data_IF_999849844438
#
_entry.id   IF_999849844438
#
_cell.length_a   1.000
_cell.length_b   1.000
_cell.length_c   1.000
_cell.angle_alpha   90.00
_cell.angle_beta   90.00
_cell.angle_gamma   90.00
#
_symmetry.space_group_name_H-M   'P 1'
#
loop_
_entity.id
_entity.type
_entity.pdbx_description
1 polymer ?
#
# COMPACT_ATOMS: atom_id res chain seq x y z
N UNK A 1 10.73 7.02 12.58
CA UNK A 1 11.71 6.72 12.01
C UNK A 1 10.66 7.01 10.29
N UNK A 2 11.00 7.14 9.69
CA UNK A 2 10.20 7.26 8.19
C UNK A 2 10.64 5.99 7.31
N UNK A 3 9.37 4.68 7.29
CA UNK A 3 9.69 3.44 6.51
C UNK A 3 9.29 3.44 5.29
N UNK A 4 10.74 2.75 5.09
CA UNK A 4 11.23 2.45 3.43
C UNK A 4 10.22 1.44 3.32
N UNK A 5 9.78 1.33 1.95
CA UNK A 5 9.00 0.55 1.53
C UNK A 5 9.00 0.29 0.13
N UNK A 6 9.26 -0.82 -0.51
CA UNK A 6 9.26 -1.26 -1.96
C UNK A 6 8.12 -0.32 -2.24
N UNK A 7 8.15 0.25 -3.76
CA UNK A 7 6.83 0.90 -3.82
C UNK A 7 6.73 -0.02 -5.43
N UNK A 8 5.50 -0.97 -5.44
CA UNK A 8 5.52 -1.77 -6.94
C UNK A 8 4.87 -0.63 -7.60
N UNK A 9 4.39 0.33 -7.68
CA UNK A 9 3.85 1.15 -9.18
C UNK A 9 5.26 1.62 -9.44
N UNK A 10 6.39 2.53 -8.68
CA UNK A 10 7.51 2.95 -8.87
C UNK A 10 8.25 1.67 -9.32
N UNK A 11 8.62 0.55 -8.82
CA UNK A 11 9.49 -0.15 -8.63
C UNK A 11 10.36 -0.09 -8.41
N UNK A 12 10.83 0.27 -7.47
CA UNK A 12 12.25 1.04 -6.37
C UNK A 12 11.62 1.42 -4.95
N UNK A 13 12.43 1.36 -3.92
CA UNK A 13 12.20 1.57 -2.60
C UNK A 13 11.94 3.04 -2.46
N UNK A 14 11.08 3.24 -1.52
CA UNK A 14 10.89 4.74 -1.14
C UNK A 14 10.24 4.84 -0.40
N UNK A 15 9.43 6.33 0.58
CA UNK A 15 8.98 6.02 1.78
C UNK A 15 7.55 5.85 1.87
N UNK A 16 7.08 4.71 2.86
CA UNK A 16 6.07 4.48 2.97
C UNK A 16 5.14 5.32 3.69
N UNK A 17 3.67 5.22 3.83
CA UNK A 17 2.94 5.78 4.00
C UNK A 17 2.84 5.67 5.88
N UNK A 18 3.01 7.06 6.45
CA UNK A 18 2.88 6.96 7.79
C UNK A 18 1.50 5.95 8.79
N UNK A 19 0.28 5.88 7.66
CA UNK A 19 -0.89 5.87 8.42
C UNK A 19 -1.46 5.03 7.36
N UNK A 20 -2.30 3.84 7.79
CA UNK A 20 -3.36 2.93 6.64
C UNK A 20 -4.39 3.91 6.62
N UNK A 21 -4.45 3.91 5.11
CA UNK A 21 -5.77 4.95 4.90
C UNK A 21 -6.97 4.33 4.75
N UNK A 22 -7.68 3.15 4.71
CA UNK A 22 -8.70 2.42 5.07
C UNK A 22 -8.17 1.17 5.84
N UNK A 23 -9.28 1.16 7.02
CA UNK A 23 -9.35 -0.25 7.60
C UNK A 23 -9.32 -1.78 6.69
N UNK A 24 -8.65 -2.43 7.43
CA UNK A 24 -8.80 -4.17 6.54
C UNK A 24 -7.40 -4.27 5.50
N UNK A 25 -7.31 -5.29 4.72
CA UNK A 25 -6.29 -6.09 4.49
C UNK A 25 -5.88 -5.19 3.47
N UNK A 26 -6.86 -4.39 2.29
CA UNK A 26 -6.25 -3.63 1.38
C UNK A 26 -5.31 -2.13 2.26
N UNK A 27 -5.68 -1.82 3.19
CA UNK A 27 -5.28 -0.75 3.79
C UNK A 27 -3.43 -1.71 4.19
N UNK A 28 -3.66 -2.22 4.80
CA UNK A 28 -2.25 -3.08 5.00
C UNK A 28 -1.52 -2.97 3.82
N UNK A 29 -1.55 -3.64 2.45
CA UNK A 29 -1.57 -4.15 1.60
C UNK A 29 -0.76 -2.67 1.20
N UNK A 30 -1.54 -1.91 0.89
CA UNK A 30 -1.08 -0.41 0.69
C UNK A 30 0.26 0.05 0.98
N UNK A 31 -0.28 -0.06 2.89
CA UNK A 31 0.90 1.08 3.28
C UNK A 31 2.23 -0.38 3.52
N UNK A 32 2.00 -1.43 3.09
CA UNK A 32 3.61 -2.06 2.76
C UNK A 32 4.02 -2.09 1.38
N UNK A 33 3.30 -1.93 0.41
CA UNK A 33 3.85 -2.02 -0.97
C UNK A 33 3.69 -0.92 -1.72
N UNK A 34 3.15 0.53 -1.59
CA UNK A 34 2.84 1.82 -1.46
C UNK A 34 3.38 3.21 -1.26
N UNK A 35 4.26 3.77 -2.01
CA UNK A 35 4.95 4.72 -1.20
C UNK A 35 4.12 5.86 -0.94
N UNK A 36 4.50 7.02 -0.18
CA UNK A 36 3.83 8.33 -0.11
C UNK A 36 3.54 9.34 -1.71
N UNK A 37 4.42 8.45 -2.47
CA UNK A 37 4.73 9.43 -4.32
C UNK A 37 3.79 9.05 -4.82
N UNK A 38 3.49 7.87 -4.82
CA UNK A 38 2.21 6.79 -5.91
C UNK A 38 1.07 6.93 -4.74
N UNK A 39 0.86 6.87 -3.89
CA UNK A 39 -0.30 7.47 -2.56
C UNK A 39 -0.86 8.96 -3.63
N UNK A 40 0.28 9.85 -3.33
CA UNK A 40 -0.53 11.18 -3.97
C UNK A 40 -0.83 11.23 -5.56
N UNK A 41 0.25 10.73 -6.27
CA UNK A 41 -0.69 9.79 -7.69
C UNK A 41 -2.18 9.73 -7.51
N UNK A 42 -2.50 8.26 -6.76
CA UNK A 42 -3.49 7.89 -6.45
C UNK A 42 -4.96 8.99 -6.02
N UNK A 43 -4.52 10.02 -5.08
CA UNK A 43 -5.56 10.27 -4.70
C UNK A 43 -5.94 12.41 -5.92
N UNK A 44 -4.53 12.23 -6.57
CA UNK A 44 -5.23 12.74 -8.23
C UNK A 44 -6.22 12.25 -8.80
N UNK A 45 -6.02 11.14 -8.67
CA UNK A 45 -6.87 10.01 -9.69
C UNK A 45 -8.20 10.15 -9.17
N UNK A 46 -7.90 9.73 -7.70
CA UNK A 46 -9.56 9.80 -7.32
C UNK A 46 -10.17 10.85 -6.93
N UNK A 47 -9.87 11.84 -6.84
CA UNK A 47 -10.54 12.83 -7.01
C UNK A 47 -11.16 13.36 -8.47
N UNK A 48 -10.52 12.84 -9.60
CA UNK A 48 -10.56 13.08 -10.90
C UNK A 48 -11.72 11.94 -11.41
N UNK A 49 -11.53 10.69 -10.81
CA UNK A 49 -12.95 9.72 -10.63
C UNK A 49 -13.97 10.37 -10.20
N UNK A 50 -14.24 10.83 -8.87
CA UNK A 50 -14.90 11.61 -7.99
C UNK A 50 -15.76 12.35 -8.96
N UNK A 51 -14.99 13.42 -9.43
CA UNK A 51 -15.78 14.80 -10.23
C UNK A 51 -16.09 14.36 -11.38
N UNK A 52 -15.55 13.54 -12.60
CA UNK A 52 -16.06 12.09 -13.74
C UNK A 52 -17.34 11.86 -13.28
N UNK A 53 -17.39 10.98 -12.28
CA UNK A 53 -18.14 10.10 -12.25
C UNK A 53 -19.30 10.46 -11.30
N UNK A 54 -19.10 11.78 -10.85
CA UNK A 54 -19.91 11.99 -9.74
C UNK A 54 -20.26 11.28 -8.31
N UNK A 55 -18.99 10.07 -7.78
CA UNK A 55 -18.88 9.35 -7.02
C UNK A 55 -18.72 9.87 -5.72
N UNK A 56 -20.38 10.10 -5.09
CA UNK A 56 -20.38 10.30 -3.30
C UNK A 56 -19.67 8.92 -2.67
N UNK A 57 -18.67 9.24 -1.73
CA UNK A 57 -17.70 8.61 -0.73
C UNK A 57 -18.79 8.11 0.44
N UNK A 58 -20.13 8.60 0.73
CA UNK A 58 -21.43 7.98 1.25
C UNK A 58 -21.87 6.67 0.71
N UNK A 59 -22.05 6.74 -0.49
CA UNK A 59 -22.53 5.55 -0.92
C UNK A 59 -21.31 4.55 -0.71
N UNK A 60 -21.47 3.16 -0.65
CA UNK A 60 -21.01 2.16 -0.15
C UNK A 60 -20.60 1.31 -1.86
N UNK A 61 -21.49 1.13 -2.75
CA UNK A 61 -21.38 1.06 -3.93
C UNK A 61 -19.85 1.66 -5.00
N UNK A 62 -19.96 2.93 -4.54
CA UNK A 62 -19.17 3.81 -5.11
C UNK A 62 -17.51 3.95 -4.17
N UNK A 63 -17.74 3.10 -3.08
CA UNK A 63 -16.36 2.74 -2.17
C UNK A 63 -15.70 1.67 -2.77
N UNK A 64 -16.85 0.73 -2.90
CA UNK A 64 -16.17 -0.68 -3.64
C UNK A 64 -15.58 -0.45 -5.09
N UNK A 65 -16.56 0.46 -6.23
CA UNK A 65 -15.46 1.10 -7.11
C UNK A 65 -14.62 1.74 -7.03
N UNK A 66 -14.23 2.38 -6.29
CA UNK A 66 -13.07 3.30 -5.88
C UNK A 66 -11.82 2.63 -5.41
N UNK A 67 -12.05 1.33 -4.68
CA UNK A 67 -11.14 0.04 -3.74
C UNK A 67 -10.86 -0.48 -5.47
N UNK A 68 -11.90 -1.01 -5.92
CA UNK A 68 -10.90 -1.54 -7.24
C UNK A 68 -10.18 -0.90 -8.41
N UNK A 69 -10.91 0.08 -8.37
CA UNK A 69 -9.75 1.43 -9.75
C UNK A 69 -8.41 1.84 -8.74
N UNK A 70 -8.38 1.49 -7.57
CA UNK A 70 -7.49 1.95 -7.08
C UNK A 70 -6.16 0.77 -6.82
N UNK A 71 -6.68 -0.55 -6.73
CA UNK A 71 -5.95 -1.77 -6.70
C UNK A 71 -5.50 -1.85 -7.94
N UNK A 72 -6.53 -1.53 -9.27
CA UNK A 72 -5.66 -1.53 -10.60
C UNK A 72 -4.61 -0.15 -10.91
N UNK A 73 -5.17 0.97 -10.33
CA UNK A 73 -4.18 2.00 -10.07
C UNK A 73 -2.64 1.60 -10.25
N UNK A 74 -2.92 1.54 -9.01
CA UNK A 74 -1.67 1.21 -8.01
C UNK A 74 -0.73 0.06 -8.44
N UNK A 75 -1.90 -1.66 -8.20
CA UNK A 75 -1.34 -2.75 -8.88
C UNK A 75 -1.30 -3.14 -10.05
N UNK A 76 -2.02 -2.54 -11.50
CA UNK A 76 -2.23 -2.45 -12.64
C UNK A 76 -0.61 -2.78 -13.77
N UNK A 77 -0.23 -1.88 -12.83
CA UNK A 77 1.61 -2.46 -13.44
C UNK A 77 2.32 -3.72 -13.33
N UNK A 78 1.73 -4.35 -12.64
CA UNK A 78 1.93 -5.80 -12.01
C UNK A 78 1.66 -6.77 -13.47
N UNK A 79 2.14 -6.75 -14.68
CA UNK A 79 2.42 -7.49 -15.94
C UNK A 79 3.60 -7.44 -15.56
N UNK A 80 4.23 -9.08 -14.96
CA UNK A 80 5.89 -9.34 -15.30
C UNK A 80 6.50 -8.86 -14.12
N UNK A 81 6.56 -9.33 -13.00
CA UNK A 81 8.38 -9.29 -12.10
C UNK A 81 8.71 -10.69 -12.79
N UNK A 82 9.97 -11.09 -12.97
CA UNK A 82 10.15 -12.47 -12.61
C UNK A 82 10.34 -12.93 -11.68
N UNK A 83 10.39 -14.48 -11.85
CA UNK A 83 10.38 -15.14 -10.93
C UNK A 83 11.76 -14.72 -10.10
N UNK A 84 11.53 -14.06 -8.79
CA UNK A 84 12.89 -14.74 -7.42
C UNK A 84 13.27 -12.90 -6.92
N UNK A 85 11.76 -12.01 -6.51
CA UNK A 85 12.09 -11.19 -5.40
C UNK A 85 11.30 -11.76 -4.53
N UNK A 86 12.11 -12.10 -3.62
CA UNK A 86 11.68 -12.69 -2.27
C UNK A 86 11.88 -11.52 -1.04
N UNK A 87 11.17 -10.57 -0.87
CA UNK A 87 11.02 -9.35 0.33
C UNK A 87 11.60 -10.29 1.50
N UNK A 88 12.73 -10.25 1.57
CA UNK A 88 12.89 -10.38 3.32
C UNK A 88 13.33 -9.09 3.29
N UNK A 89 12.66 -8.62 4.52
CA UNK A 89 12.89 -8.07 5.94
C UNK A 89 11.98 -7.38 6.59
N UNK A 90 11.24 -7.29 7.83
CA UNK A 90 10.64 -6.65 8.50
C UNK A 90 10.18 -7.43 9.90
N UNK A 91 10.36 -8.91 10.08
CA UNK A 91 10.30 -9.25 11.45
C UNK A 91 11.91 -9.19 12.53
N UNK A 92 12.22 -7.79 12.58
CA UNK A 92 13.47 -7.00 13.09
C UNK A 92 12.48 -7.44 14.78
N UNK A 93 12.32 -8.34 15.46
CA UNK A 93 11.91 -8.72 16.72
C UNK A 93 13.48 -9.16 17.62
N UNK A 94 14.51 -8.23 17.18
CA UNK A 94 15.94 -8.54 18.01
C UNK A 94 15.19 -8.13 19.58
N UNK A 95 15.35 -9.16 20.94
CA UNK A 95 16.52 -9.92 21.16
C UNK A 95 16.91 -10.49 22.40
N UNK A 96 17.30 -11.70 22.89
CA UNK A 96 17.51 -12.42 23.80
C UNK A 96 17.81 -11.88 25.28
N UNK A 97 16.89 -11.76 26.34
CA UNK A 97 17.75 -12.69 27.64
C UNK A 97 16.71 -13.86 28.01
N UNK A 98 17.72 -15.35 27.71
CA UNK A 98 17.46 -16.27 28.96
C UNK A 98 18.37 -16.05 30.07
N UNK A 99 18.23 -16.52 30.92
CA UNK A 99 18.64 -16.65 32.69
C UNK A 99 17.73 -17.08 33.20
N UNK A 100 17.50 -17.99 34.12
CA UNK A 100 18.68 -19.54 34.33
C UNK A 100 17.32 -20.49 34.98
N UNK A 101 17.82 -21.84 34.41
CA UNK A 101 16.90 -22.89 35.61
C UNK A 101 17.61 -23.14 36.64
N UNK A 102 17.33 -23.44 38.27
CA UNK A 102 17.79 -24.16 38.79
C UNK A 102 16.68 -24.10 39.43
#
# INVERSE_FOLDING_TARGET
MPRTVFCEYEQRETEGLDFAPWPGELGQRVLARIGKGAWAKWLAHQTMLINENRLSPMNPDHRKMLQGEMEKFLFSGGAEKPAGYVPEAGASGAGSTGDSST
#
